data_IF_672926304205
#
_entry.id   IF_672926304205
#
_cell.length_a   1.000
_cell.length_b   1.000
_cell.length_c   1.000
_cell.angle_alpha   90.00
_cell.angle_beta   90.00
_cell.angle_gamma   90.00
#
_symmetry.space_group_name_H-M   'P 1'
#
loop_
_entity.id
_entity.type
_entity.pdbx_description
1 polymer ?
#
# COMPACT_ATOMS: atom_id res chain seq x y z
N UNK A 1 -12.91 -8.37 4.63
CA UNK A 1 -11.60 -7.88 3.80
C UNK A 1 -11.45 -9.43 3.08
N UNK A 2 -10.77 -9.80 1.81
CA UNK A 2 -10.59 -10.85 1.50
C UNK A 2 -9.74 -11.51 2.37
N UNK A 3 -8.23 -10.97 2.42
CA UNK A 3 -7.38 -12.05 3.46
C UNK A 3 -7.62 -11.81 4.49
N UNK A 4 -8.55 -11.57 5.26
CA UNK A 4 -9.32 -11.52 6.84
C UNK A 4 -9.88 -12.78 7.11
N UNK A 5 -11.02 -12.99 5.79
CA UNK A 5 -11.52 -14.00 5.79
C UNK A 5 -11.56 -15.16 5.45
N UNK A 6 -10.23 -14.98 4.63
CA UNK A 6 -9.61 -16.27 4.71
C UNK A 6 -8.00 -17.02 5.34
N UNK A 7 -8.32 -16.06 6.73
CA UNK A 7 -6.84 -16.33 7.49
C UNK A 7 -6.54 -18.14 7.76
N UNK A 8 -7.95 -18.93 8.14
CA UNK A 8 -7.33 -20.45 8.45
C UNK A 8 -6.90 -20.99 6.98
N UNK A 9 -6.85 -20.65 5.61
CA UNK A 9 -6.28 -21.30 4.55
C UNK A 9 -4.51 -20.52 4.75
N UNK A 10 -4.27 -19.38 4.68
CA UNK A 10 -3.14 -19.11 4.54
C UNK A 10 -1.87 -19.89 5.73
N UNK A 11 -2.96 -20.55 7.41
CA UNK A 11 -1.79 -21.25 8.02
C UNK A 11 -2.27 -22.36 7.38
N UNK A 12 -2.76 -23.02 6.92
CA UNK A 12 -3.04 -24.04 6.14
C UNK A 12 -1.63 -24.63 5.00
N UNK A 13 -1.84 -23.47 4.46
CA UNK A 13 -0.84 -23.54 3.19
C UNK A 13 0.87 -22.83 3.76
N UNK A 14 1.15 -22.95 5.10
CA UNK A 14 2.15 -22.77 6.03
C UNK A 14 2.94 -21.74 5.76
N UNK A 15 1.79 -20.31 5.75
CA UNK A 15 2.51 -19.20 5.35
C UNK A 15 3.20 -18.10 6.82
N UNK A 16 4.48 -17.77 6.39
CA UNK A 16 5.58 -16.75 7.40
C UNK A 16 4.23 -16.44 8.82
N UNK A 17 4.71 -16.69 9.98
CA UNK A 17 4.15 -16.05 11.01
C UNK A 17 4.25 -13.76 10.89
N UNK A 18 5.29 -13.86 10.05
CA UNK A 18 5.37 -11.85 10.04
C UNK A 18 3.73 -12.14 8.75
N UNK A 19 4.10 -12.77 7.94
CA UNK A 19 2.86 -12.33 6.71
C UNK A 19 1.42 -12.44 7.29
N UNK A 20 1.05 -13.46 8.63
CA UNK A 20 0.25 -13.96 8.88
C UNK A 20 -0.44 -12.56 10.29
N UNK A 21 0.77 -12.12 10.58
CA UNK A 21 0.20 -10.95 11.19
C UNK A 21 0.44 -9.72 10.87
N UNK A 22 0.14 -9.47 9.52
CA UNK A 22 0.20 -8.52 8.45
C UNK A 22 -1.23 -8.90 8.32
N UNK A 23 -1.57 -9.58 8.13
CA UNK A 23 -3.40 -10.37 7.60
C UNK A 23 -4.07 -9.86 8.33
N UNK A 24 -3.77 -10.20 9.83
CA UNK A 24 -4.32 -9.94 11.25
C UNK A 24 -4.47 -8.95 11.31
N UNK A 25 -3.19 -8.25 11.45
CA UNK A 25 -3.03 -7.10 12.55
C UNK A 25 -2.75 -5.99 11.47
N UNK A 26 -2.72 -5.74 10.37
CA UNK A 26 -2.33 -5.03 9.80
C UNK A 26 -0.90 -4.89 9.46
N UNK A 27 -0.04 -4.60 8.36
CA UNK A 27 0.95 -4.13 8.63
C UNK A 27 1.42 -2.78 9.10
N UNK A 28 2.20 -2.80 10.05
CA UNK A 28 2.84 -2.12 11.55
C UNK A 28 4.30 -1.80 9.91
N UNK A 29 3.79 0.27 10.46
CA UNK A 29 5.12 0.84 9.82
C UNK A 29 5.70 0.97 11.00
N UNK A 30 7.26 0.46 10.87
CA UNK A 30 8.83 0.65 11.83
C UNK A 30 9.21 1.84 11.37
N UNK A 31 9.55 2.71 12.61
CA UNK A 31 10.35 4.19 11.98
C UNK A 31 11.58 3.85 12.26
N UNK A 32 12.73 4.53 11.27
CA UNK A 32 13.92 4.64 11.73
C UNK A 32 14.35 5.77 12.94
N UNK A 33 14.30 5.45 14.11
CA UNK A 33 14.21 6.08 15.24
C UNK A 33 13.19 6.97 15.59
N UNK A 34 12.75 8.32 15.42
CA UNK A 34 11.76 9.08 15.88
C UNK A 34 10.34 8.73 14.60
N UNK A 35 9.21 8.85 14.76
CA UNK A 35 8.22 9.30 13.74
C UNK A 35 8.30 10.61 13.08
N UNK A 36 8.04 10.63 12.05
CA UNK A 36 8.16 11.48 11.01
C UNK A 36 7.37 13.05 12.09
N UNK A 37 7.69 13.72 11.29
CA UNK A 37 7.47 15.33 12.11
C UNK A 37 5.77 14.96 10.96
N UNK A 38 5.02 16.33 11.50
CA UNK A 38 3.76 16.63 10.61
C UNK A 38 4.09 17.14 9.44
N UNK A 39 3.42 16.36 8.01
CA UNK A 39 3.73 16.95 6.89
C UNK A 39 2.12 16.70 5.70
N UNK A 40 2.01 18.22 4.88
CA UNK A 40 1.34 17.99 3.99
C UNK A 40 1.71 18.32 2.65
N UNK A 41 1.88 17.13 1.35
CA UNK A 41 2.79 17.48 0.32
C UNK A 41 1.15 17.50 -0.64
N UNK A 42 1.91 18.19 -1.83
CA UNK A 42 0.59 18.55 -2.91
C UNK A 42 0.74 17.43 -3.94
N UNK A 43 -0.25 17.23 -4.36
CA UNK A 43 -0.55 16.53 -5.62
C UNK A 43 0.20 16.56 -6.61
N UNK A 44 0.61 15.93 -7.36
CA UNK A 44 1.34 16.13 -8.68
C UNK A 44 0.11 17.11 -9.38
N UNK A 45 1.11 17.58 -10.55
CA UNK A 45 -0.10 18.15 -11.47
C UNK A 45 -0.30 17.47 -12.24
N UNK A 46 -1.83 17.36 -12.46
CA UNK A 46 -2.77 16.26 -13.02
C UNK A 46 -3.36 16.59 -14.57
N UNK A 47 -3.12 16.18 -15.60
CA UNK A 47 -4.07 16.75 -16.71
C UNK A 47 -5.25 16.38 -16.16
N UNK A 48 -6.52 17.20 -17.08
CA UNK A 48 -8.32 17.48 -17.06
C UNK A 48 -8.36 15.52 -16.80
N UNK A 49 -8.12 14.76 -17.90
CA UNK A 49 -7.96 13.24 -17.75
C UNK A 49 -7.73 12.81 -16.66
N UNK A 50 -6.10 13.27 -16.27
CA UNK A 50 -5.85 12.09 -15.16
C UNK A 50 -6.28 12.50 -13.53
N UNK A 51 -6.87 13.58 -14.12
CA UNK A 51 -7.86 14.28 -12.70
C UNK A 51 -9.23 13.89 -12.50
N UNK A 52 -10.00 13.16 -13.81
CA UNK A 52 -11.28 12.42 -13.88
C UNK A 52 -10.65 10.99 -13.14
N UNK A 53 -10.01 10.50 -13.88
CA UNK A 53 -9.53 8.90 -13.55
C UNK A 53 -9.21 8.85 -11.98
N UNK A 54 -8.23 9.78 -11.23
CA UNK A 54 -7.99 9.90 -9.99
C UNK A 54 -8.78 10.08 -9.36
N UNK A 55 -9.94 10.88 -9.31
CA UNK A 55 -11.38 11.00 -8.46
C UNK A 55 -12.17 9.96 -8.99
N UNK A 56 -12.56 9.49 -9.34
CA UNK A 56 -13.55 8.55 -9.94
C UNK A 56 -12.91 7.14 -9.64
N UNK A 57 -11.23 6.75 -9.07
CA UNK A 57 -10.68 5.90 -8.61
C UNK A 57 -10.44 5.55 -7.13
N UNK A 58 -10.90 7.22 -6.88
CA UNK A 58 -11.12 7.36 -5.34
C UNK A 58 -12.46 6.91 -5.07
N UNK A 59 -13.16 7.52 -5.46
CA UNK A 59 -14.79 6.96 -5.50
C UNK A 59 -14.98 5.95 -5.17
N UNK A 60 -14.19 5.17 -6.26
CA UNK A 60 -14.61 3.47 -6.36
C UNK A 60 -13.78 2.66 -5.15
N UNK A 61 -12.87 2.68 -4.84
CA UNK A 61 -12.04 1.98 -3.77
C UNK A 61 -12.72 2.81 -2.54
N UNK A 62 -12.93 4.47 -1.86
CA UNK A 62 -14.49 4.26 -1.08
C UNK A 62 -15.58 3.32 -1.10
N UNK A 63 -16.05 3.28 -1.71
CA UNK A 63 -17.51 2.74 -2.14
C UNK A 63 -16.94 1.07 -1.95
N UNK A 64 -16.07 0.72 -2.78
CA UNK A 64 -15.84 -0.87 -2.21
C UNK A 64 -14.94 -1.13 -0.55
N UNK A 65 -15.05 0.14 0.36
CA UNK A 65 -14.68 0.14 1.48
C UNK A 65 -12.87 0.10 1.73
N UNK A 66 -12.04 0.01 0.71
CA UNK A 66 -10.90 0.06 0.64
C UNK A 66 -10.38 1.42 1.49
N UNK A 67 -10.77 2.61 0.62
CA UNK A 67 -10.27 3.47 1.02
C UNK A 67 -11.78 4.28 2.19
N UNK A 68 -11.02 4.97 3.38
CA UNK A 68 -11.75 5.88 4.37
C UNK A 68 -11.49 7.09 4.15
N UNK A 69 -12.94 7.73 4.29
CA UNK A 69 -12.73 9.02 4.47
C UNK A 69 -12.75 9.18 5.79
N UNK A 70 -12.08 10.43 6.19
CA UNK A 70 -11.67 11.06 7.57
C UNK A 70 -11.90 12.21 7.63
N UNK A 71 -12.91 12.42 8.89
CA UNK A 71 -13.70 13.94 9.02
C UNK A 71 -12.50 14.83 9.67
N UNK A 72 -10.98 14.24 10.34
CA UNK A 72 -10.04 14.65 10.67
C UNK A 72 -8.87 14.95 9.99
N UNK A 73 -8.08 15.98 9.45
CA UNK A 73 -6.99 16.01 8.88
C UNK A 73 -5.62 15.37 9.67
N UNK A 74 -5.12 14.37 8.35
CA UNK A 74 -4.39 12.95 8.89
C UNK A 74 -2.85 14.19 9.37
N UNK A 75 -1.98 13.48 10.30
CA UNK A 75 -0.79 14.05 10.80
C UNK A 75 0.18 14.02 9.48
N UNK A 76 -0.11 13.05 8.45
CA UNK A 76 1.24 13.00 7.41
C UNK A 76 -0.20 12.75 6.32
N UNK A 77 0.48 13.76 5.15
CA UNK A 77 -0.32 13.78 3.93
C UNK A 77 0.24 13.50 2.47
N UNK A 78 0.50 12.28 1.81
CA UNK A 78 1.44 12.15 1.00
C UNK A 78 0.47 12.25 -0.39
N UNK A 79 1.26 12.88 -1.37
CA UNK A 79 0.33 12.64 -2.77
C UNK A 79 0.28 11.81 -3.30
N UNK A 80 -0.85 12.25 -4.00
CA UNK A 80 -1.98 10.95 -4.70
C UNK A 80 -1.50 11.24 -6.36
N UNK A 81 -1.53 10.61 -7.18
CA UNK A 81 -1.61 10.69 -9.04
C UNK A 81 -1.97 9.65 -9.24
N UNK A 82 -1.28 9.80 -11.07
CA UNK A 82 -1.28 8.20 -11.67
C UNK A 82 -0.68 8.35 -12.43
N UNK A 83 -0.61 7.14 -13.39
CA UNK A 83 1.11 6.80 -14.36
C UNK A 83 0.16 6.27 -15.43
N UNK A 84 0.73 6.85 -16.75
CA UNK A 84 0.40 5.37 -17.89
C UNK A 84 0.51 3.99 -17.83
N UNK A 85 -0.46 3.08 -18.18
CA UNK A 85 -0.21 1.80 -19.02
C UNK A 85 -0.59 1.61 -19.99
N UNK A 86 -0.03 0.44 -20.52
CA UNK A 86 0.13 0.27 -21.87
C UNK A 86 -1.62 0.31 -22.51
N UNK A 87 -1.93 0.75 -23.67
CA UNK A 87 -3.37 1.07 -24.19
C UNK A 87 -4.02 2.28 -23.92
N UNK A 88 -3.10 3.07 -23.24
CA UNK A 88 -3.64 4.81 -22.45
C UNK A 88 -4.65 4.49 -21.80
N UNK A 89 -4.61 3.15 -20.75
CA UNK A 89 -4.61 3.56 -19.18
C UNK A 89 -4.49 3.73 -18.16
N UNK A 90 -4.46 4.19 -16.97
CA UNK A 90 -3.88 4.92 -15.81
C UNK A 90 -3.86 3.87 -14.90
N UNK A 91 -3.08 3.88 -13.68
CA UNK A 91 -2.55 2.92 -12.81
C UNK A 91 -2.59 4.28 -11.85
N UNK A 92 -3.48 4.47 -10.52
CA UNK A 92 -3.60 5.33 -8.88
C UNK A 92 -1.73 4.91 -8.22
N UNK A 93 -1.05 5.81 -7.97
CA UNK A 93 -0.40 5.64 -7.34
C UNK A 93 -0.26 6.66 -6.02
N UNK A 94 0.40 6.88 -5.45
CA UNK A 94 0.99 7.28 -3.99
C UNK A 94 2.11 7.57 -3.82
N UNK A 95 2.41 9.02 -3.56
CA UNK A 95 4.22 9.35 -3.70
C UNK A 95 4.57 9.13 -2.11
N UNK A 96 5.08 7.95 -1.59
CA UNK A 96 5.70 7.90 -0.45
C UNK A 96 7.14 8.01 -0.11
N UNK A 97 8.17 8.15 -1.03
CA UNK A 97 9.21 8.83 -0.93
C UNK A 97 9.38 9.35 0.08
N UNK A 98 8.94 10.71 0.79
CA UNK A 98 9.38 11.52 2.09
C UNK A 98 9.09 10.22 2.50
N UNK A 99 7.46 9.52 3.32
CA UNK A 99 7.57 9.23 4.19
C UNK A 99 8.36 7.74 4.50
N UNK A 100 8.58 7.20 2.98
CA UNK A 100 9.44 5.96 3.19
C UNK A 100 11.56 6.27 4.24
N UNK A 101 11.48 7.71 4.14
CA UNK A 101 13.13 7.97 4.42
C UNK A 101 13.07 8.31 6.04
N UNK A 102 12.03 8.06 6.25
CA UNK A 102 11.45 8.07 8.05
C UNK A 102 11.57 6.08 8.17
N UNK A 103 10.92 5.10 7.48
CA UNK A 103 10.76 3.92 7.37
C UNK A 103 12.04 3.06 7.99
N UNK A 104 11.90 2.61 8.76
CA UNK A 104 13.17 1.14 9.00
C UNK A 104 12.54 -0.25 7.84
N UNK A 105 13.29 -0.38 6.71
CA UNK A 105 13.07 -1.81 5.79
C UNK A 105 12.72 -2.90 6.45
N UNK A 106 11.91 -3.70 6.45
CA UNK A 106 11.81 -4.67 7.37
C UNK A 106 13.33 -5.76 6.19
N UNK A 107 13.80 -6.13 7.19
CA UNK A 107 14.67 -7.36 6.46
C UNK A 107 13.68 -8.99 6.16
N UNK A 108 13.25 -9.10 5.44
CA UNK A 108 12.76 -10.67 4.94
C UNK A 108 13.57 -11.51 4.18
N UNK A 109 13.90 -12.75 3.90
CA UNK A 109 13.77 -13.26 2.96
C UNK A 109 12.83 -13.59 2.41
N UNK A 110 13.19 -13.60 0.58
CA UNK A 110 12.41 -14.13 -0.36
C UNK A 110 12.93 -15.39 -0.50
N UNK A 111 12.48 -16.56 -0.80
CA UNK A 111 12.79 -17.80 -1.33
C UNK A 111 13.15 -18.05 -2.98
N UNK A 112 14.30 -18.07 -3.33
CA UNK A 112 14.72 -17.63 -4.73
C UNK A 112 14.28 -18.99 -5.56
N UNK A 113 13.52 -18.68 -6.65
CA UNK A 113 13.19 -19.94 -7.39
C UNK A 113 13.86 -20.98 -7.65
N UNK A 114 15.78 -20.72 -7.43
CA UNK A 114 16.19 -22.07 -7.15
C UNK A 114 16.88 -22.59 -5.88
N UNK A 115 15.88 -21.92 -4.72
CA UNK A 115 15.47 -22.79 -3.54
C UNK A 115 14.60 -23.43 -3.48
N UNK A 116 13.57 -23.12 -4.19
CA UNK A 116 11.95 -24.02 -4.55
C UNK A 116 12.31 -25.16 -5.06
N UNK A 117 13.10 -24.95 -6.47
CA UNK A 117 13.04 -25.90 -7.29
C UNK A 117 14.09 -27.02 -6.65
N UNK A 118 14.61 -27.07 -5.21
CA UNK A 118 15.13 -28.28 -4.57
C UNK A 118 14.21 -29.20 -4.10
N UNK A 119 12.92 -28.25 -3.42
CA UNK A 119 11.66 -29.01 -2.81
C UNK A 119 10.34 -29.74 -3.72
N UNK A 120 10.76 -29.63 -5.21
CA UNK A 120 9.53 -30.26 -6.05
C UNK A 120 10.11 -31.59 -6.94
#
# INVERSE_FOLDING_TARGET
MILKDSYQDWINIGCNSTVLGWIHNGVNLIFQGKEPDEFLLENHQLTTIENQFVSQTVTDLCDRGILVKKCKKPRCVSPIGCVPKKKGKFRLITDLRYLNQHCKVPSFCYDSISNICDFI
#
